data_IF_115449037196
#
_entry.id   IF_115449037196
#
_cell.length_a   1.000
_cell.length_b   1.000
_cell.length_c   1.000
_cell.angle_alpha   90.00
_cell.angle_beta   90.00
_cell.angle_gamma   90.00
#
_symmetry.space_group_name_H-M   'P 1'
#
loop_
_entity.id
_entity.type
_entity.pdbx_description
1 polymer ?
#
# COMPACT_ATOMS: atom_id res chain seq x y z
N UNK A 1 7.32 -32.58 -8.45
CA UNK A 1 5.58 -31.77 -8.36
C UNK A 1 6.25 -30.37 -9.49
N UNK A 2 4.96 -29.85 -10.15
CA UNK A 2 5.32 -28.48 -10.73
C UNK A 2 4.70 -27.58 -9.65
N UNK A 3 6.15 -26.40 -10.34
CA UNK A 3 6.06 -25.53 -9.47
C UNK A 3 4.50 -24.21 -9.86
N UNK A 4 4.12 -23.62 -9.30
CA UNK A 4 3.04 -22.63 -9.83
C UNK A 4 3.41 -21.55 -9.93
N UNK A 5 3.57 -20.69 -11.00
CA UNK A 5 3.82 -18.86 -10.98
C UNK A 5 3.58 -18.11 -10.42
N UNK A 6 4.14 -17.08 -9.63
CA UNK A 6 3.77 -16.26 -8.65
C UNK A 6 3.53 -14.58 -9.80
N UNK A 7 2.37 -14.14 -9.16
CA UNK A 7 2.37 -12.61 -9.32
C UNK A 7 2.19 -12.06 -8.13
N UNK A 8 3.06 -10.72 -8.18
CA UNK A 8 3.14 -9.70 -7.18
C UNK A 8 2.52 -8.48 -7.58
N UNK A 9 1.23 -7.95 -6.92
CA UNK A 9 0.85 -6.50 -7.04
C UNK A 9 0.60 -5.78 -6.11
N UNK A 10 1.74 -4.66 -6.06
CA UNK A 10 1.98 -4.03 -5.15
C UNK A 10 0.65 -2.86 -5.17
N UNK A 11 0.01 -2.10 -4.15
CA UNK A 11 -1.00 -1.63 -3.70
C UNK A 11 -0.53 -0.35 -2.66
N UNK A 12 -0.26 1.00 -3.43
CA UNK A 12 -0.18 2.04 -2.32
C UNK A 12 -1.10 2.42 -1.75
N UNK A 13 -1.96 2.43 -0.28
CA UNK A 13 -2.86 2.78 0.30
C UNK A 13 -2.07 4.15 1.98
N UNK A 14 -2.97 4.81 2.21
CA UNK A 14 -3.02 5.30 3.39
C UNK A 14 -3.65 4.82 4.07
N UNK A 15 -3.19 4.61 5.31
CA UNK A 15 -4.13 3.68 6.66
C UNK A 15 -5.13 5.19 7.04
N UNK A 16 -5.86 4.75 7.67
CA UNK A 16 -7.07 5.18 8.80
C UNK A 16 -6.26 6.23 9.62
N UNK A 17 -4.89 5.82 10.21
CA UNK A 17 -4.35 6.71 10.83
C UNK A 17 -3.14 7.42 10.15
N UNK A 18 -3.32 8.09 9.33
CA UNK A 18 -2.64 8.88 8.13
C UNK A 18 -1.10 7.90 7.96
N UNK A 19 -1.28 6.98 7.59
CA UNK A 19 0.64 6.13 7.88
C UNK A 19 0.15 5.28 6.22
N UNK A 20 1.31 5.34 5.29
CA UNK A 20 1.37 4.83 4.02
C UNK A 20 2.13 3.45 3.93
N UNK A 21 1.34 3.05 3.55
CA UNK A 21 1.90 1.49 3.67
C UNK A 21 1.61 1.15 1.82
N UNK A 22 2.63 -0.05 1.57
CA UNK A 22 2.28 -0.76 0.56
C UNK A 22 1.96 -1.86 0.84
N UNK A 23 0.72 -2.18 0.20
CA UNK A 23 0.12 -3.58 0.77
C UNK A 23 0.64 -4.57 -0.54
N UNK A 24 1.05 -5.27 -0.37
CA UNK A 24 1.34 -6.62 -1.79
C UNK A 24 0.70 -7.59 -1.76
N UNK A 25 -0.05 -7.74 -2.79
CA UNK A 25 -0.77 -9.32 -2.77
C UNK A 25 0.38 -10.00 -3.55
N UNK A 26 -0.10 -11.02 -2.83
CA UNK A 26 1.17 -12.04 -3.91
C UNK A 26 0.22 -13.47 -4.06
N UNK A 27 -0.05 -13.84 -5.24
CA UNK A 27 -1.36 -14.72 -5.99
C UNK A 27 -0.28 -15.75 -7.13
N UNK A 28 -1.23 -17.29 -7.19
CA UNK A 28 -0.79 -17.64 -8.39
C UNK A 28 -1.16 -17.12 -9.38
N UNK A 29 -0.86 -17.43 -10.93
CA UNK A 29 -1.20 -17.22 -12.10
C UNK A 29 -2.84 -17.15 -12.42
N UNK A 30 -3.36 -18.08 -11.31
CA UNK A 30 -5.00 -18.74 -11.23
C UNK A 30 -5.63 -17.28 -10.44
N UNK A 31 -4.95 -16.00 -9.71
CA UNK A 31 -5.16 -15.25 -8.96
C UNK A 31 -6.03 -16.18 -7.75
N UNK A 32 -5.11 -17.87 -7.12
CA UNK A 32 -5.43 -17.94 -5.54
C UNK A 32 -4.36 -17.55 -4.94
N UNK A 33 -4.53 -17.24 -3.18
CA UNK A 33 -3.71 -16.64 -2.81
C UNK A 33 -2.39 -17.68 -2.35
N UNK A 34 -1.19 -17.10 -1.77
CA UNK A 34 0.03 -17.99 -1.84
C UNK A 34 -0.54 -18.39 -0.53
N UNK A 35 -0.73 -19.48 0.48
CA UNK A 35 -0.79 -18.72 1.83
C UNK A 35 0.11 -18.24 2.88
N UNK A 36 1.74 -18.76 2.37
CA UNK A 36 2.97 -18.61 2.80
C UNK A 36 4.24 -18.49 2.11
N UNK A 37 5.17 -17.91 2.61
CA UNK A 37 6.82 -17.77 1.52
C UNK A 37 7.18 -16.40 2.21
N UNK A 38 8.32 -15.97 1.27
CA UNK A 38 9.08 -14.70 2.11
C UNK A 38 8.78 -13.88 0.89
N UNK A 39 8.69 -12.28 1.38
CA UNK A 39 8.87 -11.20 0.59
C UNK A 39 10.09 -10.64 0.63
N UNK A 40 11.03 -10.41 -0.13
CA UNK A 40 12.34 -9.41 -0.35
C UNK A 40 11.71 -8.00 -0.95
N UNK A 41 11.81 -7.00 0.02
CA UNK A 41 11.79 -5.79 -0.06
C UNK A 41 13.14 -5.07 -0.44
N UNK A 42 13.43 -4.56 -1.66
CA UNK A 42 14.75 -3.99 -1.68
C UNK A 42 14.26 -2.73 -1.72
N UNK A 43 15.27 -1.43 -1.28
CA UNK A 43 14.92 -0.36 -1.41
C UNK A 43 16.47 0.47 -1.36
N UNK A 44 16.29 1.16 -1.96
CA UNK A 44 18.44 1.85 -2.10
C UNK A 44 19.62 0.65 -1.33
N UNK A 45 19.34 -0.61 -2.39
CA UNK A 45 20.57 -1.24 -1.70
C UNK A 45 19.98 -2.17 -0.29
N UNK A 46 19.30 -2.37 -0.20
CA UNK A 46 19.16 -2.55 1.37
C UNK A 46 17.74 -3.72 1.03
N UNK A 47 18.25 -4.56 1.26
CA UNK A 47 16.86 -5.83 1.92
C UNK A 47 16.35 -6.01 3.36
N UNK A 48 15.17 -5.88 3.10
CA UNK A 48 14.40 -6.30 4.23
C UNK A 48 13.39 -7.21 3.77
N UNK A 49 13.32 -8.00 4.49
CA UNK A 49 12.18 -9.90 4.42
C UNK A 49 11.01 -9.26 5.74
N UNK A 50 10.11 -10.03 4.50
CA UNK A 50 8.50 -10.29 5.31
C UNK A 50 8.17 -11.61 5.06
N UNK A 51 6.94 -11.51 5.98
CA UNK A 51 6.60 -12.90 6.21
C UNK A 51 5.47 -12.35 5.65
N UNK A 52 5.11 -13.87 3.64
CA UNK A 52 3.78 -13.63 3.15
C UNK A 52 2.61 -14.53 4.20
N UNK A 53 1.51 -13.48 4.23
CA UNK A 53 0.85 -14.33 5.51
C UNK A 53 -0.29 -14.26 4.58
N UNK A 54 -1.17 -15.42 4.19
CA UNK A 54 -2.71 -15.66 3.22
C UNK A 54 -2.51 -14.62 2.20
N UNK A 55 -1.46 -14.34 1.47
CA UNK A 55 -1.06 -13.85 0.16
C UNK A 55 -1.11 -12.68 0.03
N UNK A 56 -1.12 -11.99 1.12
CA UNK A 56 -0.52 -10.57 1.95
C UNK A 56 0.52 -10.38 2.57
N UNK A 57 1.38 -8.76 2.35
CA UNK A 57 2.25 -8.32 3.19
C UNK A 57 2.34 -6.55 3.28
N UNK A 58 2.23 -6.40 4.23
CA UNK A 58 2.33 -5.05 4.55
C UNK A 58 3.16 -3.92 4.68
N UNK A 59 3.67 -3.24 4.01
CA UNK A 59 5.19 -2.92 4.52
C UNK A 59 4.59 -1.21 4.79
N UNK A 60 5.28 -1.07 5.53
CA UNK A 60 5.85 0.14 6.01
C UNK A 60 6.35 1.34 5.03
N UNK A 61 6.00 2.27 4.59
CA UNK A 61 6.82 3.14 3.32
C UNK A 61 6.68 5.00 3.74
N UNK A 62 6.43 4.85 4.87
CA UNK A 62 6.18 6.70 5.76
C UNK A 62 7.48 7.40 5.11
N UNK A 63 8.72 6.42 5.71
CA UNK A 63 10.43 6.92 5.66
C UNK A 63 10.53 7.10 4.12
N UNK A 64 10.03 6.73 3.45
CA UNK A 64 10.84 6.15 2.14
C UNK A 64 10.32 8.19 1.25
N UNK A 65 11.55 8.15 0.61
CA UNK A 65 11.87 9.74 0.21
C UNK A 65 10.95 9.50 -1.31
N UNK A 66 10.24 10.90 -2.01
CA UNK A 66 9.23 10.73 -2.68
C UNK A 66 9.95 10.19 -4.31
N UNK A 67 9.19 9.54 -4.73
CA UNK A 67 9.17 8.82 -6.11
C UNK A 67 10.68 7.21 -6.09
N UNK A 68 10.42 6.77 -4.81
CA UNK A 68 11.92 5.75 -4.45
C UNK A 68 11.27 4.61 -5.05
N UNK A 69 12.17 4.07 -5.90
CA UNK A 69 12.19 2.69 -6.80
C UNK A 69 12.36 1.77 -5.96
N UNK A 70 11.56 0.67 -5.69
CA UNK A 70 11.52 -0.21 -4.63
C UNK A 70 11.33 -1.78 -5.84
N UNK A 71 12.11 -2.61 -5.32
CA UNK A 71 12.01 -3.93 -6.06
C UNK A 71 11.04 -4.94 -5.01
N UNK A 72 10.31 -5.94 -5.71
CA UNK A 72 9.46 -6.36 -4.55
C UNK A 72 10.07 -8.48 -5.33
N UNK A 73 10.56 -8.84 -4.49
CA UNK A 73 10.59 -10.56 -4.71
C UNK A 73 10.20 -11.42 -3.83
N UNK A 74 9.30 -12.44 -4.47
CA UNK A 74 8.91 -13.22 -3.33
C UNK A 74 9.85 -14.25 -3.61
N UNK A 75 9.97 -14.90 -2.79
CA UNK A 75 10.93 -16.23 -2.51
C UNK A 75 10.63 -16.89 -1.53
N UNK A 76 10.65 -18.32 -1.79
CA UNK A 76 10.80 -19.39 -0.83
C UNK A 76 9.28 -20.11 -0.62
N UNK A 77 9.45 -20.76 -1.58
CA UNK A 77 8.20 -22.03 -1.78
C UNK A 77 8.06 -23.21 -2.40
N UNK A 78 8.30 -24.54 -2.04
CA UNK A 78 8.73 -25.53 -3.13
C UNK A 78 7.82 -25.88 -3.74
N UNK A 79 6.38 -24.61 -3.62
CA UNK A 79 5.41 -24.98 -4.67
C UNK A 79 4.92 -24.23 -5.45
N UNK A 80 6.10 -22.86 -5.65
CA UNK A 80 5.99 -21.86 -6.44
C UNK A 80 7.40 -21.28 -6.96
N UNK A 81 7.18 -20.48 -8.32
CA UNK A 81 8.26 -20.08 -8.76
C UNK A 81 8.69 -18.82 -7.67
N UNK A 82 9.67 -18.44 -8.15
CA UNK A 82 10.51 -17.01 -7.72
C UNK A 82 9.51 -16.01 -8.74
N UNK A 83 8.99 -14.77 -8.25
CA UNK A 83 8.90 -13.59 -8.78
C UNK A 83 9.72 -12.14 -8.24
N UNK A 84 9.81 -11.71 -9.13
CA UNK A 84 10.41 -10.38 -9.10
C UNK A 84 9.27 -8.98 -9.67
N UNK A 85 9.11 -7.89 -9.58
CA UNK A 85 8.29 -6.64 -9.94
C UNK A 85 9.08 -5.53 -9.33
N UNK A 86 9.22 -4.65 -10.00
CA UNK A 86 9.71 -3.22 -9.60
C UNK A 86 8.50 -2.03 -9.61
N UNK A 87 8.09 -1.33 -8.14
CA UNK A 87 7.29 0.01 -8.36
C UNK A 87 7.83 1.37 -7.81
N UNK A 88 7.38 2.04 -8.67
CA UNK A 88 7.80 3.54 -7.62
C UNK A 88 7.05 3.75 -7.25
N UNK A 89 7.12 4.20 -5.70
CA UNK A 89 6.64 4.28 -5.10
C UNK A 89 6.31 6.15 -4.88
N UNK A 90 5.24 6.40 -5.61
CA UNK A 90 4.79 8.08 -5.87
C UNK A 90 3.90 8.26 -4.93
N UNK A 91 3.89 9.92 -4.65
CA UNK A 91 3.34 10.19 -3.70
C UNK A 91 2.04 11.31 -4.19
N UNK A 92 1.02 10.75 -3.94
CA UNK A 92 -0.30 11.36 -4.23
C UNK A 92 -0.61 11.91 -3.05
N UNK A 93 -0.15 13.33 -2.50
CA UNK A 93 -0.34 14.25 -1.70
C UNK A 93 -1.73 14.68 -1.93
N UNK A 94 -2.87 13.76 -2.53
CA UNK A 94 -4.40 14.82 -2.41
C UNK A 94 -4.68 14.45 -1.26
N UNK A 95 -4.31 14.69 -0.15
CA UNK A 95 -5.48 15.21 0.82
C UNK A 95 -5.76 16.44 0.46
N UNK A 96 -6.57 16.47 -0.16
CA UNK A 96 -7.72 17.44 -0.11
C UNK A 96 -8.30 17.81 0.51
N UNK A 97 -7.40 18.19 1.85
CA UNK A 97 -8.35 18.89 3.01
C UNK A 97 -9.68 20.09 2.41
N UNK A 98 -10.79 19.45 2.31
CA UNK A 98 -11.87 20.39 1.89
C UNK A 98 -11.91 21.22 3.11
N UNK A 99 -11.50 22.45 3.33
CA UNK A 99 -12.14 23.48 4.45
C UNK A 99 -13.32 23.51 4.07
N UNK A 100 -14.18 23.38 4.97
CA UNK A 100 -15.60 23.69 4.97
C UNK A 100 -15.47 24.64 5.55
N UNK A 101 -16.09 26.19 5.04
CA UNK A 101 -16.25 27.64 5.78
C UNK A 101 -18.05 26.88 6.18
N UNK A 102 -18.04 26.95 7.34
CA UNK A 102 -19.78 27.36 7.59
C UNK A 102 -19.43 28.72 7.93
N UNK A 103 -20.22 29.46 6.70
CA UNK A 103 -20.74 30.82 7.14
C UNK A 103 -21.70 30.89 7.48
N UNK A 104 -21.88 30.81 9.10
CA UNK A 104 -23.08 30.72 9.80
C UNK A 104 -23.85 31.78 9.35
N UNK A 105 -24.75 31.59 8.44
CA UNK A 105 -25.73 32.58 8.14
C UNK A 105 -27.19 32.75 8.57
N UNK A 106 -27.43 32.51 9.79
CA UNK A 106 -28.45 32.74 10.34
C UNK A 106 -28.41 33.58 11.72
N UNK A 107 -28.05 35.11 11.33
CA UNK A 107 -28.64 35.92 12.05
C UNK A 107 -30.29 36.35 11.79
N UNK A 108 -30.66 35.91 12.25
CA UNK A 108 -32.22 36.19 12.46
C UNK A 108 -32.91 36.92 13.58
N UNK A 109 -31.81 38.16 14.46
CA UNK A 109 -32.18 39.18 14.82
C UNK A 109 -33.69 40.18 14.42
N UNK A 110 -35.15 39.28 14.63
CA UNK A 110 -35.89 39.94 14.60
C UNK A 110 -36.56 41.11 15.23
N UNK A 111 -35.56 42.13 14.47
CA UNK A 111 -35.90 43.10 16.00
C UNK A 111 -37.14 44.41 15.23
N UNK A 112 -37.85 44.82 16.04
CA UNK A 112 -38.71 46.13 15.74
C UNK A 112 -40.13 45.86 16.03
N UNK A 113 -40.50 47.10 16.60
CA UNK A 113 -40.50 47.67 17.62
C UNK A 113 -41.61 48.29 18.27
N UNK A 114 -41.03 49.32 19.68
CA UNK A 114 -42.46 49.09 20.28
C UNK A 114 -43.51 48.93 20.76
#
# INVERSE_FOLDING_TARGET
>A
AVKHDVVITPIEEITSDDKRVLTVKVDDRNSSKIPNGKLIFTVDSTDVEYNVENGVVVIPIDELEEATTVTLKYVENHLYNNATTQVIVKLDKTNTTIELTLTDDRTTVNVAPE
#
